data_IF_558012577734
#
_entry.id   IF_558012577734
#
_cell.length_a   1.000
_cell.length_b   1.000
_cell.length_c   1.000
_cell.angle_alpha   90.00
_cell.angle_beta   90.00
_cell.angle_gamma   90.00
#
_symmetry.space_group_name_H-M   'P 1'
#
loop_
_entity.id
_entity.type
_entity.pdbx_description
1 polymer ?
#
# COMPACT_ATOMS: atom_id res chain seq x y z
N UNK A 1 9.03 13.60 -13.79
CA UNK A 1 8.24 13.20 -15.33
C UNK A 1 7.50 12.38 -14.70
N UNK A 2 6.48 12.15 -14.49
CA UNK A 2 5.27 11.00 -13.91
C UNK A 2 5.43 10.28 -15.41
N UNK A 3 5.65 8.77 -15.08
CA UNK A 3 5.76 7.99 -16.46
C UNK A 3 4.37 7.75 -17.00
N UNK A 4 3.98 7.99 -17.92
CA UNK A 4 2.35 7.95 -18.34
C UNK A 4 1.59 9.08 -17.91
N UNK A 5 1.95 10.29 -17.61
CA UNK A 5 1.17 11.15 -17.35
C UNK A 5 0.75 12.42 -18.75
N UNK A 6 1.24 11.68 -19.82
CA UNK A 6 0.87 12.30 -21.05
C UNK A 6 -0.49 11.58 -21.74
N UNK A 7 -0.66 9.98 -21.13
CA UNK A 7 -1.49 9.56 -21.98
C UNK A 7 -2.92 9.86 -21.85
N UNK A 8 -3.72 9.62 -22.64
CA UNK A 8 -5.14 9.68 -22.83
C UNK A 8 -5.94 8.70 -21.49
N UNK A 9 -6.64 9.40 -20.92
CA UNK A 9 -7.25 8.32 -19.42
C UNK A 9 -7.93 7.10 -19.74
N UNK A 10 -8.59 6.96 -21.43
CA UNK A 10 -8.55 5.75 -21.94
C UNK A 10 -7.22 4.60 -22.08
N UNK A 11 -6.15 5.02 -22.27
CA UNK A 11 -4.80 4.29 -22.32
C UNK A 11 -4.36 4.24 -20.63
N UNK A 12 -4.65 4.77 -20.01
CA UNK A 12 -4.08 4.58 -18.47
C UNK A 12 -4.68 3.69 -17.36
N UNK A 13 -6.62 4.07 -17.80
CA UNK A 13 -7.03 3.00 -17.88
C UNK A 13 -6.81 1.44 -18.13
N UNK A 14 -6.85 1.66 -19.21
CA UNK A 14 -6.48 0.11 -20.01
C UNK A 14 -5.40 -0.69 -19.24
N UNK A 15 -3.90 0.98 -19.66
CA UNK A 15 -2.77 -0.06 -18.89
C UNK A 15 -3.18 -0.39 -17.26
N UNK A 16 -3.55 -0.12 -16.76
CA UNK A 16 -3.53 0.25 -15.03
C UNK A 16 -4.75 -1.95 -14.64
N UNK A 17 -5.43 -1.31 -15.48
CA UNK A 17 -6.45 -2.67 -15.55
C UNK A 17 -6.05 -3.64 -16.07
N UNK A 18 -5.16 -3.50 -17.64
CA UNK A 18 -4.38 -4.71 -17.75
C UNK A 18 -2.97 -5.39 -16.58
N UNK A 19 -2.71 -4.41 -15.87
CA UNK A 19 -1.68 -5.37 -15.14
C UNK A 19 -2.16 -6.26 -13.93
N UNK A 20 -3.70 -6.35 -13.51
CA UNK A 20 -4.12 -6.96 -12.74
C UNK A 20 -4.03 -8.42 -13.04
N UNK A 21 -3.54 -9.15 -12.38
CA UNK A 21 -4.32 -10.66 -12.60
C UNK A 21 -5.51 -10.91 -12.53
N UNK A 22 -6.55 -11.70 -13.58
CA UNK A 22 -7.54 -12.24 -13.72
C UNK A 22 -8.40 -12.02 -11.77
N UNK A 23 -8.19 -12.41 -11.42
CA UNK A 23 -8.65 -13.37 -9.71
C UNK A 23 -8.91 -11.35 -9.46
N UNK A 24 -7.65 -10.56 -9.24
CA UNK A 24 -7.94 -9.05 -8.74
C UNK A 24 -8.98 -8.67 -10.20
N UNK A 25 -8.94 -8.83 -11.15
CA UNK A 25 -9.57 -7.74 -11.95
C UNK A 25 -11.18 -8.19 -12.26
N UNK A 26 -11.30 -9.83 -11.87
CA UNK A 26 -13.09 -9.90 -10.83
C UNK A 26 -13.26 -9.03 -9.86
N UNK A 27 -12.31 -9.33 -8.96
CA UNK A 27 -12.75 -8.67 -7.73
C UNK A 27 -12.90 -7.33 -8.28
N UNK A 28 -12.04 -6.05 -8.55
CA UNK A 28 -12.40 -5.12 -9.34
C UNK A 28 -13.79 -4.93 -9.74
N UNK A 29 -14.26 -5.75 -10.61
CA UNK A 29 -15.16 -5.73 -11.73
C UNK A 29 -16.65 -5.48 -10.81
N UNK A 30 -16.49 -6.59 -9.66
CA UNK A 30 -17.76 -6.64 -8.48
C UNK A 30 -17.37 -5.40 -7.67
N UNK A 31 -16.59 -4.94 -7.55
CA UNK A 31 -16.90 -3.55 -6.29
C UNK A 31 -16.88 -2.20 -7.02
N UNK A 32 -17.34 -2.28 -8.60
CA UNK A 32 -17.34 -1.08 -9.38
C UNK A 32 -19.13 -1.53 -10.01
N UNK A 33 -19.68 -1.94 -9.65
CA UNK A 33 -21.31 -2.67 -9.87
C UNK A 33 -21.87 -1.73 -9.41
N UNK A 34 -22.83 -0.89 -10.27
CA UNK A 34 -23.34 -1.42 -11.24
C UNK A 34 -22.75 -1.15 -12.69
N UNK A 35 -21.40 -0.27 -12.50
CA UNK A 35 -20.80 0.65 -13.25
C UNK A 35 -19.75 -0.66 -13.86
N UNK A 36 -19.44 -0.62 -15.48
CA UNK A 36 -18.61 -1.27 -16.01
C UNK A 36 -17.11 -0.31 -16.19
N UNK A 37 -16.48 -1.10 -15.90
CA UNK A 37 -15.05 -0.43 -16.19
C UNK A 37 -14.72 0.32 -16.76
N UNK A 38 -15.62 1.01 -18.27
CA UNK A 38 -16.12 1.84 -19.45
C UNK A 38 -16.33 2.68 -18.86
N UNK A 39 -16.68 3.17 -17.77
CA UNK A 39 -17.60 3.66 -17.52
C UNK A 39 -17.60 4.79 -15.63
N UNK A 40 -15.81 4.40 -15.74
CA UNK A 40 -15.49 4.57 -14.24
C UNK A 40 -14.17 5.33 -14.72
N UNK A 41 -13.89 6.54 -13.79
CA UNK A 41 -12.65 7.01 -14.75
C UNK A 41 -11.45 6.65 -13.77
N UNK A 42 -10.26 7.19 -14.86
CA UNK A 42 -8.88 6.85 -13.77
C UNK A 42 -9.01 6.95 -12.23
N UNK A 43 -9.05 7.82 -12.01
CA UNK A 43 -9.15 8.59 -10.56
C UNK A 43 -9.90 7.92 -9.64
N UNK A 44 -11.39 7.20 -9.93
CA UNK A 44 -12.29 6.68 -8.77
C UNK A 44 -11.62 5.15 -9.47
N UNK A 45 -10.71 4.61 -10.45
CA UNK A 45 -10.50 3.46 -10.80
C UNK A 45 -9.30 3.41 -9.50
N UNK A 46 -8.44 4.20 -9.46
CA UNK A 46 -7.47 4.03 -8.30
C UNK A 46 -7.54 4.12 -7.23
N UNK A 47 -9.01 4.76 -6.83
CA UNK A 47 -9.42 4.86 -5.22
C UNK A 47 -10.00 3.22 -5.12
N UNK A 48 -11.15 2.68 -5.94
CA UNK A 48 -11.32 1.85 -5.85
C UNK A 48 -10.54 0.57 -5.76
N UNK A 49 -8.84 0.44 -6.55
CA UNK A 49 -8.22 -0.38 -6.04
C UNK A 49 -7.58 -0.40 -4.87
N UNK A 50 -7.29 0.79 -4.35
CA UNK A 50 -6.40 0.91 -3.06
C UNK A 50 -7.23 0.56 -2.43
N UNK A 51 -8.76 0.75 -1.77
CA UNK A 51 -9.54 0.27 -0.88
C UNK A 51 -9.53 -1.28 -1.17
N UNK A 52 -9.36 -1.92 -2.11
CA UNK A 52 -9.30 -3.53 -2.60
C UNK A 52 -8.01 -4.16 -1.94
N UNK A 53 -6.92 -3.22 -1.97
CA UNK A 53 -5.66 -3.48 -1.49
C UNK A 53 -4.97 -3.29 -0.43
N UNK A 54 -5.67 -2.25 0.26
CA UNK A 54 -5.32 -1.55 1.62
C UNK A 54 -5.09 -2.80 2.53
N UNK A 55 -4.46 -2.17 3.30
CA UNK A 55 -3.88 -2.94 4.64
C UNK A 55 -4.85 -2.57 5.55
N UNK A 56 -5.67 -3.53 6.01
CA UNK A 56 -6.79 -2.90 7.10
C UNK A 56 -5.96 -2.76 8.43
N UNK A 57 -4.91 -2.92 8.45
CA UNK A 57 -4.30 -2.68 9.80
C UNK A 57 -3.99 -1.35 10.61
N UNK A 58 -4.27 -1.11 11.68
CA UNK A 58 -4.12 0.34 12.07
C UNK A 58 -2.70 1.18 12.12
N UNK A 59 -2.57 2.26 11.90
CA UNK A 59 -1.14 2.85 11.41
C UNK A 59 -0.24 2.38 13.21
N UNK A 60 -1.14 2.34 14.70
CA UNK A 60 -0.45 1.77 15.39
C UNK A 60 0.20 0.69 15.23
N UNK A 61 -0.51 -0.71 14.86
CA UNK A 61 -0.44 -2.01 14.72
C UNK A 61 0.79 -1.68 13.98
N UNK A 62 1.27 -1.22 12.42
CA UNK A 62 2.11 -1.17 11.74
C UNK A 62 3.66 -0.60 12.53
N UNK A 63 3.00 0.72 13.66
CA UNK A 63 4.41 1.26 14.24
C UNK A 63 4.98 0.14 15.08
N UNK A 64 3.76 -0.73 16.25
CA UNK A 64 4.07 -1.64 16.98
C UNK A 64 5.29 -2.69 16.37
N UNK A 65 4.68 -3.16 15.41
CA UNK A 65 5.43 -4.28 14.42
C UNK A 65 6.42 -3.66 14.16
N UNK A 66 7.10 -2.56 13.78
CA UNK A 66 8.09 -2.16 13.80
C UNK A 66 9.07 -1.88 14.43
N UNK A 67 8.16 -2.01 15.62
CA UNK A 67 9.09 -1.72 17.04
C UNK A 67 9.90 -3.13 17.44
N UNK A 68 9.17 -4.04 17.40
CA UNK A 68 9.17 -5.59 17.32
C UNK A 68 9.78 -6.48 16.41
N UNK A 69 10.58 -5.23 15.38
CA UNK A 69 10.96 -5.89 13.92
C UNK A 69 12.63 -6.64 14.69
N UNK A 70 12.83 -7.98 15.11
CA UNK A 70 14.04 -8.88 15.15
C UNK A 70 14.83 -9.40 14.14
N UNK A 71 16.12 -9.27 14.44
CA UNK A 71 16.80 -9.80 13.05
C UNK A 71 16.72 -11.39 13.16
N UNK A 72 16.38 -11.80 12.01
CA UNK A 72 16.25 -13.26 11.69
C UNK A 72 17.49 -14.12 11.49
N UNK A 73 17.53 -15.26 12.02
CA UNK A 73 18.41 -16.02 11.78
C UNK A 73 19.31 -16.49 10.83
N UNK A 74 18.69 -16.35 9.53
CA UNK A 74 18.84 -16.78 8.52
C UNK A 74 19.29 -15.08 7.51
N UNK A 75 18.88 -14.12 8.31
CA UNK A 75 19.45 -13.12 7.19
C UNK A 75 20.85 -12.51 7.40
N UNK A 76 21.29 -11.15 6.72
CA UNK A 76 22.63 -10.83 7.29
C UNK A 76 21.86 -9.49 7.62
N UNK A 77 23.30 -8.62 8.88
CA UNK A 77 22.90 -7.13 9.22
C UNK A 77 22.28 -6.73 7.96
N UNK A 78 23.18 -6.41 6.34
CA UNK A 78 22.57 -5.12 6.21
C UNK A 78 21.29 -5.61 5.21
N UNK A 79 20.74 -7.16 5.32
CA UNK A 79 19.33 -7.15 4.79
C UNK A 79 18.50 -7.07 6.22
N UNK A 80 19.12 -6.86 7.06
CA UNK A 80 17.89 -6.69 8.54
C UNK A 80 18.19 -5.08 8.30
N UNK A 81 19.02 -4.60 8.07
CA UNK A 81 18.29 -3.02 8.47
C UNK A 81 17.94 -2.52 6.76
N UNK A 82 18.26 -2.87 5.53
CA UNK A 82 17.12 -2.45 4.57
C UNK A 82 15.77 -2.96 5.11
N UNK A 83 15.60 -4.42 5.62
CA UNK A 83 13.96 -4.63 6.26
C UNK A 83 13.72 -3.32 7.01
N UNK A 84 14.21 -3.15 8.32
CA UNK A 84 14.23 -1.80 9.31
C UNK A 84 13.81 -0.53 8.31
N UNK A 85 14.40 -0.03 7.77
CA UNK A 85 14.23 0.87 6.54
C UNK A 85 12.68 1.04 6.31
N UNK A 86 12.83 -0.03 5.52
CA UNK A 86 11.17 -0.29 4.65
C UNK A 86 10.23 -0.36 5.51
N UNK A 87 10.09 -1.10 7.04
CA UNK A 87 9.56 -0.98 7.84
C UNK A 87 8.91 0.27 8.19
N UNK A 88 10.23 0.72 9.06
CA UNK A 88 9.92 2.10 9.12
C UNK A 88 9.27 3.20 8.52
N UNK A 89 9.67 3.40 6.93
CA UNK A 89 8.78 3.94 6.04
C UNK A 89 7.45 4.01 6.00
N UNK A 90 6.95 2.64 5.79
CA UNK A 90 5.99 2.11 5.91
C UNK A 90 4.62 2.25 7.03
N UNK A 91 5.40 2.26 7.98
CA UNK A 91 4.63 2.82 9.71
C UNK A 91 4.70 3.87 9.82
N UNK A 92 5.01 4.97 8.62
CA UNK A 92 5.42 6.18 9.12
C UNK A 92 5.93 6.38 10.21
N UNK A 93 7.25 5.94 10.81
CA UNK A 93 7.94 6.32 12.07
C UNK A 93 8.59 7.44 11.95
N UNK A 94 8.73 8.31 11.12
CA UNK A 94 9.49 9.85 11.12
C UNK A 94 8.32 10.64 11.78
N UNK A 95 6.93 9.91 11.51
CA UNK A 95 5.94 11.01 12.23
C UNK A 95 5.45 10.53 13.49
N UNK A 96 6.84 9.59 14.70
CA UNK A 96 6.33 9.55 15.55
C UNK A 96 7.03 10.36 16.59
N UNK A 97 6.16 11.21 17.55
CA UNK A 97 6.62 11.77 18.50
C UNK A 97 6.97 11.35 19.73
N UNK A 98 7.55 12.22 20.39
CA UNK A 98 8.18 11.20 22.20
C UNK A 98 6.98 10.95 22.56
N UNK A 99 5.19 11.34 22.44
CA UNK A 99 4.72 10.91 23.13
C UNK A 99 3.85 9.87 22.33
N UNK A 100 3.87 9.92 20.98
CA UNK A 100 3.07 8.37 20.52
C UNK A 100 4.28 7.19 20.97
N UNK A 101 5.78 8.00 21.02
CA UNK A 101 7.09 6.70 20.96
C UNK A 101 6.45 6.07 22.66
N UNK A 102 6.32 6.90 23.59
CA UNK A 102 5.64 6.14 25.08
C UNK A 102 4.51 5.28 24.87
N UNK A 103 3.42 5.75 23.93
CA UNK A 103 2.55 4.94 23.87
C UNK A 103 2.64 3.16 23.35
N UNK A 104 3.56 3.04 22.27
CA UNK A 104 4.00 2.45 21.79
C UNK A 104 4.93 1.42 22.48
N UNK A 105 5.65 2.06 23.87
CA UNK A 105 6.31 1.40 24.91
C UNK A 105 5.72 0.77 26.17
N UNK A 106 4.37 1.35 26.23
CA UNK A 106 4.17 1.16 27.55
C UNK A 106 2.63 0.02 27.20
N UNK A 107 3.03 -0.84 25.97
CA UNK A 107 2.14 -1.53 26.30
C UNK A 107 2.38 -3.08 26.73
#
# INVERSE_FOLDING_TARGET
MEDGASLAEDARLRLLLGKLDNDSFERYKRQILPKTPSQVSYNETVTTLREMFDVKQSLFTLRFQCLNLEKKDSEDFMEYTGRVNEMCEYANFSEVDTEGLKALLWI
#
